data_IF_077821777614
#
_entry.id   IF_077821777614
#
_cell.length_a   1.000
_cell.length_b   1.000
_cell.length_c   1.000
_cell.angle_alpha   90.00
_cell.angle_beta   90.00
_cell.angle_gamma   90.00
#
_symmetry.space_group_name_H-M   'P 1'
#
loop_
_entity.id
_entity.type
_entity.pdbx_description
1 polymer ?
#
# COMPACT_ATOMS: atom_id res chain seq x y z
N UNK A 1 42.73 -12.01 -43.06
CA UNK A 1 42.30 -10.64 -43.72
C UNK A 1 42.85 -9.54 -42.46
N UNK A 2 43.51 -9.06 -43.40
CA UNK A 2 44.02 -7.44 -42.42
C UNK A 2 43.25 -6.49 -42.19
N UNK A 3 43.38 -5.35 -41.33
CA UNK A 3 42.51 -4.16 -41.01
C UNK A 3 44.11 -3.21 -40.55
N UNK A 4 44.02 -2.44 -41.18
CA UNK A 4 45.05 -1.72 -40.91
C UNK A 4 44.68 -0.68 -39.41
N UNK A 5 45.71 -0.59 -38.69
CA UNK A 5 45.68 0.63 -37.58
C UNK A 5 46.47 1.52 -38.31
N UNK A 6 45.15 2.61 -38.62
CA UNK A 6 46.12 3.78 -39.11
C UNK A 6 47.07 5.03 -37.34
N UNK A 7 48.20 4.62 -37.46
CA UNK A 7 48.06 5.42 -36.08
C UNK A 7 48.52 7.28 -36.38
N UNK A 8 48.04 7.93 -36.25
CA UNK A 8 47.87 9.56 -36.54
C UNK A 8 49.65 9.97 -36.02
N UNK A 9 50.24 10.78 -36.74
CA UNK A 9 51.48 11.01 -36.44
C UNK A 9 51.35 12.29 -35.91
N UNK A 10 52.24 12.00 -35.01
CA UNK A 10 53.37 13.28 -34.02
C UNK A 10 52.23 14.83 -33.67
N UNK A 11 51.67 15.05 -32.48
CA UNK A 11 51.01 16.01 -31.79
C UNK A 11 52.30 16.62 -31.42
N UNK A 12 53.22 18.06 -32.45
CA UNK A 12 54.23 19.14 -31.98
C UNK A 12 53.91 19.46 -31.20
N UNK A 13 54.70 18.78 -29.54
CA UNK A 13 54.89 19.49 -28.23
C UNK A 13 55.80 20.94 -28.84
N UNK A 14 54.68 22.03 -28.93
CA UNK A 14 55.40 23.41 -28.28
C UNK A 14 54.81 23.30 -27.39
N UNK A 15 56.56 23.97 -26.53
CA UNK A 15 56.85 24.62 -25.55
C UNK A 15 55.98 26.10 -25.17
N UNK A 16 54.76 25.80 -24.54
CA UNK A 16 54.44 27.25 -24.03
C UNK A 16 54.39 27.43 -22.50
N UNK A 17 55.66 27.46 -22.42
CA UNK A 17 56.19 27.94 -21.11
C UNK A 17 55.14 29.10 -20.79
N UNK A 18 54.43 29.52 -20.02
CA UNK A 18 54.09 30.64 -18.86
C UNK A 18 52.34 30.99 -18.60
N UNK A 19 52.25 30.12 -17.44
CA UNK A 19 52.03 31.07 -16.30
C UNK A 19 51.34 30.51 -15.44
N UNK A 20 52.16 30.69 -14.19
CA UNK A 20 51.52 30.44 -12.49
C UNK A 20 51.17 29.84 -11.99
N UNK A 21 52.31 29.25 -11.23
CA UNK A 21 51.77 27.92 -10.25
C UNK A 21 51.14 29.06 -8.86
N UNK A 22 50.74 30.22 -9.29
CA UNK A 22 50.21 30.64 -8.02
C UNK A 22 48.54 30.72 -8.33
N UNK A 23 48.04 30.28 -9.29
CA UNK A 23 46.39 29.96 -9.42
C UNK A 23 45.94 28.75 -8.69
N UNK A 24 46.77 28.03 -8.88
CA UNK A 24 46.40 26.65 -8.30
C UNK A 24 46.05 26.38 -6.69
N UNK A 25 47.39 27.11 -6.22
CA UNK A 25 46.70 27.49 -4.62
C UNK A 25 45.54 28.47 -4.16
N UNK A 26 45.12 28.93 -5.51
CA UNK A 26 43.82 29.62 -5.15
C UNK A 26 42.52 28.87 -4.88
N UNK A 27 42.66 27.84 -6.07
CA UNK A 27 41.37 26.76 -6.02
C UNK A 27 41.40 25.88 -4.86
N UNK A 28 42.23 25.69 -4.61
CA UNK A 28 42.74 24.34 -3.34
C UNK A 28 41.81 25.35 -1.80
N UNK A 29 42.72 26.45 -2.13
CA UNK A 29 41.94 27.58 -0.71
C UNK A 29 40.34 27.70 -1.10
N UNK A 30 39.83 27.87 -1.83
CA UNK A 30 38.53 28.30 -1.65
C UNK A 30 37.87 27.06 -1.38
N UNK A 31 38.03 26.17 -2.11
CA UNK A 31 37.68 24.71 -1.79
C UNK A 31 37.64 24.35 -0.18
N UNK A 32 38.83 24.57 -0.17
CA UNK A 32 39.18 24.39 1.61
C UNK A 32 38.13 25.35 2.50
N UNK A 33 38.34 26.55 1.95
CA UNK A 33 37.51 27.07 2.87
C UNK A 33 36.13 26.87 2.86
N UNK A 34 35.49 26.50 1.44
CA UNK A 34 34.22 26.09 1.44
C UNK A 34 33.66 24.65 2.70
N UNK A 35 35.03 24.00 2.53
CA UNK A 35 34.35 22.65 2.92
C UNK A 35 34.90 22.97 4.73
N UNK A 36 35.43 24.09 5.30
CA UNK A 36 35.25 24.67 6.58
C UNK A 36 34.17 25.17 6.75
N UNK A 37 33.70 26.33 5.83
CA UNK A 37 32.10 26.45 6.36
C UNK A 37 31.10 25.86 6.31
N UNK A 38 31.20 24.75 5.59
CA UNK A 38 30.19 23.50 5.89
C UNK A 38 30.39 22.82 6.92
N UNK A 39 31.16 22.43 7.76
CA UNK A 39 31.83 21.68 8.81
C UNK A 39 30.97 22.80 9.98
N UNK A 40 31.78 24.24 9.59
CA UNK A 40 30.74 24.93 10.73
C UNK A 40 29.77 25.39 10.90
N UNK A 41 28.93 25.06 9.41
CA UNK A 41 27.07 25.17 9.44
C UNK A 41 26.48 23.66 10.19
N UNK A 42 27.45 22.84 9.76
CA UNK A 42 26.59 21.08 9.96
C UNK A 42 27.37 21.59 12.19
N UNK A 43 27.85 22.25 12.72
CA UNK A 43 28.58 21.67 14.29
C UNK A 43 27.56 23.00 14.43
N UNK A 44 27.07 24.32 13.83
CA UNK A 44 25.99 25.07 14.41
C UNK A 44 24.38 24.49 14.40
N UNK A 45 24.19 23.32 13.36
CA UNK A 45 23.12 23.05 13.39
C UNK A 45 22.72 21.96 14.48
N UNK A 46 23.84 21.36 14.62
CA UNK A 46 24.31 20.18 15.95
C UNK A 46 23.70 20.89 17.31
N UNK A 47 24.37 21.71 17.50
CA UNK A 47 24.27 22.66 18.77
C UNK A 47 22.52 23.45 18.52
N UNK A 48 22.28 23.91 17.82
CA UNK A 48 21.25 24.48 17.75
C UNK A 48 19.90 23.27 18.37
N UNK A 49 20.15 22.14 17.59
CA UNK A 49 19.00 21.25 18.18
C UNK A 49 19.27 20.67 19.85
N UNK A 50 20.79 20.54 19.93
CA UNK A 50 20.96 20.57 21.49
C UNK A 50 20.28 21.58 22.74
N UNK A 51 20.37 22.77 22.27
CA UNK A 51 20.19 23.78 23.15
C UNK A 51 18.51 24.37 22.93
N UNK A 52 17.96 23.92 21.47
CA UNK A 52 17.04 23.77 21.54
C UNK A 52 15.97 23.43 20.56
N UNK A 53 15.40 22.09 21.27
CA UNK A 53 15.25 20.90 20.49
C UNK A 53 13.62 21.02 19.77
N UNK A 54 13.02 22.24 20.50
CA UNK A 54 11.63 22.58 19.58
C UNK A 54 11.82 23.52 19.08
N UNK A 55 13.16 24.24 19.13
CA UNK A 55 12.74 25.07 17.18
C UNK A 55 13.32 24.54 15.98
N UNK A 56 11.68 24.70 15.41
CA UNK A 56 11.35 24.09 13.81
C UNK A 56 11.49 25.58 13.15
N UNK A 57 12.47 24.66 12.10
CA UNK A 57 12.46 25.35 10.95
C UNK A 57 11.46 24.84 9.94
N UNK A 58 10.96 25.72 9.00
CA UNK A 58 10.32 24.87 7.72
C UNK A 58 10.45 23.73 7.06
N UNK A 59 11.78 23.69 6.93
CA UNK A 59 12.29 22.46 6.53
C UNK A 59 12.06 21.43 7.48
N UNK A 60 12.62 21.71 8.56
CA UNK A 60 12.23 20.72 10.30
C UNK A 60 10.45 20.24 10.27
N UNK A 61 10.22 20.99 9.66
CA UNK A 61 8.81 20.96 10.06
C UNK A 61 8.07 20.43 8.91
N UNK A 62 8.86 20.38 8.03
CA UNK A 62 8.15 19.71 6.64
C UNK A 62 8.35 18.51 6.44
N UNK A 63 9.85 17.84 7.05
CA UNK A 63 10.02 16.49 7.26
C UNK A 63 9.67 16.22 8.67
N UNK A 64 8.93 16.77 9.46
CA UNK A 64 8.39 16.30 10.83
C UNK A 64 6.99 15.68 10.08
N UNK A 65 6.31 16.25 9.24
CA UNK A 65 5.12 16.06 8.62
C UNK A 65 4.94 15.27 7.78
N UNK A 66 6.16 14.92 7.37
CA UNK A 66 6.56 13.95 6.33
C UNK A 66 6.55 12.45 6.85
N UNK A 67 7.33 12.72 7.96
CA UNK A 67 7.17 11.44 8.59
C UNK A 67 6.15 10.76 9.84
N UNK A 68 5.43 12.12 10.39
CA UNK A 68 4.31 11.81 10.79
C UNK A 68 3.39 11.25 9.81
N UNK A 69 2.93 11.53 8.30
CA UNK A 69 2.36 11.05 7.87
C UNK A 69 2.69 9.49 7.27
N UNK A 70 4.01 9.54 6.84
CA UNK A 70 4.44 7.72 7.17
C UNK A 70 4.52 6.82 8.05
N UNK A 71 4.38 7.57 9.14
CA UNK A 71 3.80 6.44 10.73
C UNK A 71 2.43 6.44 10.34
N UNK A 72 1.56 7.78 9.94
CA UNK A 72 -0.01 7.28 9.99
C UNK A 72 -0.22 6.13 9.12
N UNK A 73 0.71 6.85 8.09
CA UNK A 73 0.01 5.26 6.76
C UNK A 73 0.76 3.76 6.90
N UNK A 74 1.95 3.90 7.34
CA UNK A 74 2.27 2.29 7.58
C UNK A 74 1.67 1.41 8.96
N UNK A 75 0.90 2.42 9.94
CA UNK A 75 -0.06 1.91 10.89
C UNK A 75 -1.26 1.91 10.35
N UNK A 76 -1.45 1.93 9.31
CA UNK A 76 -3.06 0.93 8.28
C UNK A 76 -3.64 2.46 8.79
N UNK A 77 -3.68 3.56 8.93
CA UNK A 77 -4.40 4.34 8.72
C UNK A 77 -5.51 4.73 9.63
N UNK A 78 -6.38 3.97 8.74
CA UNK A 78 -7.81 3.74 9.31
C UNK A 78 -8.04 2.07 10.12
N UNK A 79 -7.37 1.49 9.80
CA UNK A 79 -7.49 0.16 10.27
C UNK A 79 -6.36 -0.34 11.68
N UNK A 80 -5.90 1.11 11.86
CA UNK A 80 -3.93 0.42 13.04
C UNK A 80 -5.33 -0.07 14.16
N UNK A 81 -4.69 -1.08 14.77
CA UNK A 81 -4.90 -1.47 16.03
C UNK A 81 -5.14 -0.63 17.35
N UNK A 82 -4.10 0.30 17.03
CA UNK A 82 -3.96 1.75 17.92
C UNK A 82 -5.67 2.85 17.89
N UNK A 83 -6.45 2.26 16.87
CA UNK A 83 -7.58 3.25 17.03
C UNK A 83 -8.27 2.38 17.71
N UNK A 84 -8.69 1.35 17.75
CA UNK A 84 -9.13 0.27 18.51
C UNK A 84 -8.98 0.65 20.21
N UNK A 85 -7.48 0.76 20.42
CA UNK A 85 -6.62 1.25 21.74
C UNK A 85 -7.58 2.56 22.39
N UNK A 86 -7.35 3.58 21.53
CA UNK A 86 -7.27 4.78 21.92
C UNK A 86 -9.34 4.88 21.42
N UNK A 87 -10.13 3.67 21.19
CA UNK A 87 -11.33 3.58 21.32
C UNK A 87 -11.94 3.41 22.66
N UNK A 88 -11.34 2.09 22.48
CA UNK A 88 -11.49 1.56 24.43
C UNK A 88 -11.06 2.72 25.14
N UNK A 89 -10.40 3.54 25.07
CA UNK A 89 -9.91 4.33 25.62
C UNK A 89 -10.82 5.77 26.29
N UNK A 90 -11.25 6.42 24.99
CA UNK A 90 -12.05 7.30 25.62
C UNK A 90 -13.93 7.07 25.43
N UNK A 91 -13.85 5.90 25.10
CA UNK A 91 -15.12 5.33 24.46
C UNK A 91 -15.45 3.57 25.17
N UNK A 92 -16.78 3.29 25.71
CA UNK A 92 -16.89 2.26 26.30
C UNK A 92 -16.64 0.87 25.09
N UNK A 93 -16.17 -0.19 25.49
CA UNK A 93 -16.33 -1.45 24.96
C UNK A 93 -17.65 -1.81 23.96
N UNK A 94 -18.74 -1.50 24.19
CA UNK A 94 -20.03 -1.56 23.51
C UNK A 94 -20.03 -0.62 22.16
N UNK A 95 -19.26 0.57 22.03
CA UNK A 95 -19.66 0.77 20.88
C UNK A 95 -19.63 0.06 19.29
N UNK A 96 -20.67 0.54 18.65
CA UNK A 96 -20.39 -0.95 17.46
C UNK A 96 -19.25 -1.14 16.74
N UNK A 97 -18.66 0.27 16.40
CA UNK A 97 -17.24 0.60 15.69
C UNK A 97 -16.43 0.01 16.11
N UNK A 98 -16.29 -0.27 17.26
CA UNK A 98 -15.06 -0.55 17.93
C UNK A 98 -15.55 -2.35 18.04
N UNK A 99 -17.09 -2.76 18.51
CA UNK A 99 -17.01 -4.73 18.22
C UNK A 99 -17.08 -4.64 17.05
N UNK A 100 -17.03 -4.32 16.10
CA UNK A 100 -16.76 -4.73 14.42
C UNK A 100 -14.77 -4.98 14.56
N UNK A 101 -14.32 -3.66 14.82
CA UNK A 101 -12.93 -3.94 14.61
C UNK A 101 -12.24 -4.63 15.83
N UNK A 102 -12.93 -5.48 16.72
CA UNK A 102 -12.46 -6.70 17.49
C UNK A 102 -12.68 -7.75 16.61
N UNK A 103 -13.89 -7.94 16.20
CA UNK A 103 -14.57 -9.01 15.38
C UNK A 103 -13.45 -8.64 13.88
N UNK A 104 -12.76 -8.12 13.68
CA UNK A 104 -12.03 -8.03 12.40
C UNK A 104 -12.86 -7.30 11.04
N UNK A 105 -13.99 -6.79 11.07
CA UNK A 105 -14.54 -5.96 10.73
C UNK A 105 -14.17 -4.19 10.20
N UNK A 106 -14.35 -3.73 9.38
CA UNK A 106 -13.98 -1.98 9.31
C UNK A 106 -15.29 -1.57 9.97
N UNK A 107 -15.22 -1.00 11.16
CA UNK A 107 -16.03 0.02 11.92
C UNK A 107 -15.09 1.62 11.65
N UNK A 108 -15.97 2.37 11.19
CA UNK A 108 -15.55 3.60 11.06
C UNK A 108 -15.77 4.47 12.61
N UNK A 109 -13.89 4.99 12.68
CA UNK A 109 -13.95 5.61 13.92
C UNK A 109 -14.24 6.76 13.91
N UNK A 110 -14.74 7.35 14.68
CA UNK A 110 -15.42 8.99 15.26
C UNK A 110 -14.31 9.52 14.70
N UNK A 111 -14.65 11.17 13.92
CA UNK A 111 -13.54 12.02 13.86
C UNK A 111 -12.44 12.39 15.24
N UNK A 112 -13.22 12.39 16.39
CA UNK A 112 -12.61 12.71 17.66
C UNK A 112 -11.43 11.77 17.68
N UNK A 113 -11.65 10.21 17.66
CA UNK A 113 -10.28 9.48 17.71
C UNK A 113 -9.15 9.63 16.44
N UNK A 114 -9.92 9.99 15.19
CA UNK A 114 -9.27 10.20 14.25
C UNK A 114 -7.92 10.99 14.49
N UNK A 115 -8.67 12.56 14.84
CA UNK A 115 -7.96 13.23 15.22
C UNK A 115 -7.13 13.21 16.40
N UNK A 116 -7.20 12.31 17.52
CA UNK A 116 -6.50 12.33 18.57
C UNK A 116 -5.07 11.31 17.71
N UNK A 117 -5.69 10.24 16.94
CA UNK A 117 -4.84 9.45 16.14
C UNK A 117 -3.66 10.63 15.44
N UNK A 118 -4.17 10.89 14.59
CA UNK A 118 -3.25 12.03 13.75
C UNK A 118 -2.63 12.95 14.52
N UNK A 119 -2.65 13.51 15.44
CA UNK A 119 -1.82 14.14 16.50
C UNK A 119 -0.75 13.47 17.01
N UNK A 120 -1.11 12.08 17.62
CA UNK A 120 0.08 11.11 17.92
C UNK A 120 1.34 10.76 17.39
N UNK A 121 0.57 10.43 16.10
CA UNK A 121 1.21 10.20 14.63
C UNK A 121 2.14 11.42 14.52
N UNK A 122 1.35 12.39 14.61
CA UNK A 122 2.68 13.71 13.97
C UNK A 122 3.52 14.00 15.09
N UNK A 123 3.24 13.87 16.72
CA UNK A 123 4.07 13.83 17.59
C UNK A 123 5.15 12.55 17.82
N UNK A 124 4.86 11.82 17.51
CA UNK A 124 5.96 10.33 17.06
C UNK A 124 6.42 10.91 15.62
N UNK A 125 6.38 11.63 14.38
CA UNK A 125 7.15 11.94 13.83
C UNK A 125 8.08 12.88 13.84
N UNK A 126 7.16 14.12 14.47
CA UNK A 126 8.42 14.90 15.34
C UNK A 126 9.49 14.07 16.13
N UNK A 127 9.55 13.27 17.14
CA UNK A 127 10.58 12.60 17.41
C UNK A 127 11.34 12.15 16.72
N UNK A 128 10.87 11.15 15.77
CA UNK A 128 11.52 10.76 14.65
C UNK A 128 12.47 11.24 13.85
N UNK A 129 11.68 12.46 13.59
CA UNK A 129 12.77 13.65 12.51
C UNK A 129 13.39 13.89 13.59
N UNK A 130 13.91 14.73 15.04
CA UNK A 130 14.84 14.92 16.08
C UNK A 130 16.09 13.80 15.83
N UNK A 131 15.33 12.44 16.22
CA UNK A 131 16.02 11.75 16.06
C UNK A 131 17.42 11.39 14.80
N UNK A 132 16.51 11.52 14.02
CA UNK A 132 17.15 11.18 12.38
C UNK A 132 18.44 12.72 12.29
N UNK A 133 18.00 13.76 12.39
CA UNK A 133 18.39 14.79 12.83
C UNK A 133 19.56 14.84 13.67
N UNK A 134 19.75 13.83 14.63
CA UNK A 134 20.54 13.83 15.62
C UNK A 134 21.84 12.86 15.02
N UNK A 135 20.95 11.78 14.27
CA UNK A 135 22.27 10.59 13.71
C UNK A 135 22.60 10.91 12.60
N UNK A 136 21.90 12.01 12.03
CA UNK A 136 22.67 12.91 10.61
C UNK A 136 23.75 13.91 10.63
N UNK A 137 24.22 13.61 12.24
CA UNK A 137 24.55 15.06 12.12
C UNK A 137 23.96 16.78 12.13
N UNK A 138 22.96 16.68 11.96
CA UNK A 138 22.04 17.98 12.14
C UNK A 138 22.21 18.04 10.33
N UNK A 139 22.36 17.03 9.43
CA UNK A 139 22.18 17.26 8.08
C UNK A 139 20.40 16.85 7.61
N UNK A 140 19.87 18.64 7.54
CA UNK A 140 17.95 18.23 7.29
C UNK A 140 18.06 18.19 5.77
N UNK A 141 18.38 18.12 4.84
CA UNK A 141 18.50 17.76 3.92
C UNK A 141 18.54 15.85 3.28
N UNK A 142 19.40 15.02 4.22
CA UNK A 142 18.77 13.78 4.65
C UNK A 142 17.94 13.76 5.40
N UNK A 143 17.51 14.35 5.80
CA UNK A 143 16.68 14.01 7.13
C UNK A 143 15.24 13.95 6.03
N UNK A 144 14.88 15.25 4.98
CA UNK A 144 13.87 15.63 4.56
C UNK A 144 13.64 14.41 3.42
N UNK A 145 14.87 14.09 2.70
CA UNK A 145 14.88 13.09 1.96
C UNK A 145 14.33 11.70 2.53
N UNK A 146 14.81 11.32 3.33
CA UNK A 146 14.41 10.23 4.07
C UNK A 146 12.95 9.80 3.94
N UNK A 147 12.88 11.05 5.23
CA UNK A 147 10.79 11.37 5.60
C UNK A 147 9.94 11.17 3.73
N UNK A 148 10.71 11.78 2.77
CA UNK A 148 9.72 11.70 1.46
C UNK A 148 10.08 10.10 1.08
N UNK A 149 11.33 9.67 1.14
CA UNK A 149 11.25 8.50 0.54
C UNK A 149 10.44 7.00 1.39
N UNK A 150 10.41 7.66 2.60
CA UNK A 150 9.49 6.74 3.44
C UNK A 150 7.30 7.05 3.24
N UNK A 151 7.51 8.15 3.37
CA UNK A 151 6.20 8.65 2.80
C UNK A 151 5.64 7.86 1.65
N UNK A 152 6.32 8.22 0.57
CA UNK A 152 6.03 7.15 -0.52
C UNK A 152 5.40 6.11 -0.77
N UNK A 153 6.39 5.31 -0.40
CA UNK A 153 6.42 3.60 0.57
C UNK A 153 5.56 3.08 1.17
N UNK A 154 5.02 4.32 2.05
CA UNK A 154 4.03 3.92 3.05
C UNK A 154 2.34 4.32 2.30
N UNK A 155 2.50 4.96 1.34
CA UNK A 155 1.80 5.36 0.76
C UNK A 155 1.37 4.28 -0.20
N UNK A 156 2.29 3.58 -1.09
CA UNK A 156 2.37 2.92 -1.83
C UNK A 156 1.78 1.48 -1.10
N UNK A 157 1.87 1.19 0.21
CA UNK A 157 1.84 0.02 0.91
C UNK A 157 0.17 0.44 1.07
N UNK A 158 -0.17 1.46 1.10
CA UNK A 158 -1.37 1.68 2.07
C UNK A 158 -2.65 1.54 1.05
N UNK A 159 -1.94 2.07 -0.58
CA UNK A 159 -2.74 1.77 -1.32
C UNK A 159 -2.61 0.49 -1.74
N UNK A 160 -2.23 -0.48 -1.57
CA UNK A 160 -2.25 -1.86 -1.68
C UNK A 160 -2.40 -2.67 -0.84
N UNK A 161 -3.43 -2.04 0.39
CA UNK A 161 -4.09 -2.64 1.32
C UNK A 161 -5.56 -2.56 0.99
N UNK A 162 -5.54 -1.04 0.20
CA UNK A 162 -7.29 -0.90 -0.34
C UNK A 162 -7.39 -2.02 -1.36
N UNK A 163 -6.33 -2.30 -2.48
CA UNK A 163 -6.53 -3.37 -3.53
C UNK A 163 -6.66 -4.49 -2.38
N UNK A 164 -6.15 -5.27 -1.65
CA UNK A 164 -6.16 -6.27 -1.73
C UNK A 164 -7.97 -6.21 -0.81
N UNK A 165 -8.54 -5.28 -0.79
CA UNK A 165 -9.80 -5.49 0.32
C UNK A 165 -9.54 -5.42 1.70
N UNK A 166 -8.45 -5.67 1.93
CA UNK A 166 -7.89 -5.59 3.78
C UNK A 166 -8.85 -4.68 4.54
N UNK A 167 -9.41 -3.15 3.87
CA UNK A 167 -9.59 -2.18 4.14
C UNK A 167 -11.46 -2.10 4.25
N UNK A 168 -12.19 -2.68 3.50
CA UNK A 168 -13.25 -2.61 3.05
C UNK A 168 -14.17 -3.26 3.71
N UNK A 169 -14.27 -4.36 4.53
CA UNK A 169 -15.05 -5.26 4.90
C UNK A 169 -15.94 -4.72 6.10
N UNK A 170 -16.89 -4.31 5.67
CA UNK A 170 -17.85 -3.59 6.76
C UNK A 170 -18.95 -5.29 7.53
N UNK A 171 -19.65 -4.70 8.60
CA UNK A 171 -20.33 -5.92 8.97
C UNK A 171 -21.31 -6.25 7.84
N UNK A 172 -22.22 -5.27 7.88
CA UNK A 172 -23.32 -5.56 6.42
C UNK A 172 -22.46 -6.35 5.30
N UNK A 173 -21.26 -5.72 4.64
CA UNK A 173 -20.91 -6.23 3.61
C UNK A 173 -20.39 -7.77 3.75
N UNK A 174 -19.65 -8.04 4.94
CA UNK A 174 -19.79 -9.21 5.45
C UNK A 174 -20.67 -10.14 5.62
N UNK A 175 -21.80 -9.65 6.36
CA UNK A 175 -23.08 -10.68 6.59
C UNK A 175 -23.79 -10.38 4.98
N UNK A 176 -23.80 -9.68 3.81
CA UNK A 176 -24.31 -10.04 2.77
C UNK A 176 -23.69 -10.98 1.82
N UNK A 177 -21.73 -10.89 2.18
CA UNK A 177 -21.14 -12.27 1.65
C UNK A 177 -21.39 -13.09 2.17
N UNK A 178 -21.80 -13.49 3.28
CA UNK A 178 -22.05 -14.92 3.73
C UNK A 178 -23.24 -15.49 3.13
N UNK A 179 -24.57 -14.63 3.17
CA UNK A 179 -26.10 -14.78 2.60
C UNK A 179 -25.80 -15.26 1.16
N UNK A 180 -24.66 -14.34 0.62
CA UNK A 180 -24.47 -15.06 -0.97
C UNK A 180 -23.88 -16.31 -1.08
N UNK A 181 -23.53 -16.33 -0.17
CA UNK A 181 -22.41 -17.77 0.06
C UNK A 181 -23.07 -18.82 -0.07
N UNK A 182 -24.45 -18.73 1.44
CA UNK A 182 -25.55 -20.00 1.56
C UNK A 182 -26.32 -19.86 0.37
N UNK A 183 -26.74 -19.05 -0.77
CA UNK A 183 -27.46 -18.77 -1.74
C UNK A 183 -27.28 -19.56 -2.37
N UNK A 184 -25.68 -19.41 -2.86
CA UNK A 184 -24.87 -20.19 -3.86
C UNK A 184 -24.40 -21.46 -3.42
N UNK A 185 -24.45 -21.85 -2.15
CA UNK A 185 -24.71 -23.26 -2.09
C UNK A 185 -25.98 -24.02 -1.94
N UNK A 186 -27.01 -23.52 -2.07
CA UNK A 186 -27.94 -23.88 -2.07
C UNK A 186 -28.30 -24.10 -3.53
N UNK A 187 -28.17 -23.29 -4.34
CA UNK A 187 -28.25 -23.49 -5.84
C UNK A 187 -27.42 -24.56 -6.44
N UNK A 188 -26.11 -24.32 -5.71
CA UNK A 188 -25.22 -25.56 -6.14
C UNK A 188 -25.84 -26.57 -6.15
N UNK A 189 -26.06 -27.01 -4.94
CA UNK A 189 -27.02 -28.58 -4.51
C UNK A 189 -28.15 -29.30 -5.22
N UNK A 190 -28.26 -27.72 -5.67
CA UNK A 190 -29.55 -28.20 -6.51
C UNK A 190 -29.62 -28.60 -8.23
N UNK A 191 -28.46 -27.54 -8.11
CA UNK A 191 -28.63 -27.68 -9.76
C UNK A 191 -26.84 -27.82 -10.70
N UNK A 192 -26.23 -27.79 -10.04
CA UNK A 192 -24.80 -28.47 -10.44
C UNK A 192 -24.45 -30.26 -9.76
N UNK A 193 -24.27 -30.82 -10.71
CA UNK A 193 -24.02 -32.58 -10.99
C UNK A 193 -22.51 -32.56 -10.76
N UNK A 194 -21.76 -33.23 -9.58
CA UNK A 194 -20.59 -33.50 -9.73
C UNK A 194 -20.46 -35.28 -10.60
N UNK A 195 -19.89 -34.75 -11.45
CA UNK A 195 -19.69 -35.70 -12.60
C UNK A 195 -18.88 -36.38 -12.76
N UNK A 196 -18.04 -37.53 -12.59
CA UNK A 196 -17.17 -38.04 -12.87
C UNK A 196 -16.81 -38.11 -13.48
N UNK A 197 -15.19 -38.33 -14.72
CA UNK A 197 -14.31 -37.53 -15.28
C UNK A 197 -14.98 -36.79 -16.73
N UNK A 198 -16.17 -37.10 -17.03
CA UNK A 198 -16.65 -36.52 -18.47
C UNK A 198 -17.06 -34.79 -18.62
N UNK A 199 -17.51 -34.87 -17.03
CA UNK A 199 -18.35 -33.46 -16.86
C UNK A 199 -17.61 -32.09 -17.22
N UNK A 200 -17.80 -30.92 -18.01
CA UNK A 200 -17.04 -30.43 -17.53
C UNK A 200 -17.97 -28.77 -17.94
N UNK A 201 -18.07 -27.68 -17.07
CA UNK A 201 -18.83 -26.63 -17.15
C UNK A 201 -17.92 -25.09 -17.57
N UNK A 202 -18.46 -24.83 -17.97
CA UNK A 202 -17.74 -23.03 -18.27
C UNK A 202 -18.39 -21.97 -17.11
N UNK A 203 -17.93 -21.22 -16.68
CA UNK A 203 -18.07 -20.45 -15.82
C UNK A 203 -19.28 -19.83 -15.71
N UNK A 204 -19.47 -19.09 -17.22
CA UNK A 204 -20.58 -18.49 -17.65
C UNK A 204 -21.85 -19.32 -17.33
N UNK A 205 -22.06 -20.77 -17.46
CA UNK A 205 -23.12 -21.32 -17.48
C UNK A 205 -23.19 -21.47 -15.98
N UNK A 206 -22.22 -21.59 -15.23
CA UNK A 206 -23.07 -21.62 -13.94
C UNK A 206 -23.18 -19.90 -13.42
N UNK A 207 -22.73 -19.00 -13.63
CA UNK A 207 -23.26 -18.06 -13.49
C UNK A 207 -24.93 -17.08 -14.29
N UNK A 208 -25.29 -17.93 -15.62
CA UNK A 208 -25.84 -17.78 -16.52
C UNK A 208 -27.73 -18.78 -15.37
N UNK A 209 -27.17 -20.13 -14.71
CA UNK A 209 -27.77 -20.48 -14.26
C UNK A 209 -28.47 -19.97 -13.00
N UNK A 210 -27.25 -19.56 -12.47
CA UNK A 210 -27.57 -19.18 -10.97
C UNK A 210 -28.69 -17.83 -11.29
N UNK A 211 -27.96 -16.91 -11.80
CA UNK A 211 -28.97 -15.50 -12.34
C UNK A 211 -30.89 -16.37 -12.56
N UNK A 212 -30.61 -17.18 -13.15
CA UNK A 212 -31.96 -17.97 -13.73
C UNK A 212 -32.79 -18.42 -12.66
N UNK A 213 -31.69 -18.70 -11.39
CA UNK A 213 -32.49 -19.47 -10.10
C UNK A 213 -32.87 -18.60 -9.29
N UNK A 214 -32.27 -17.49 -9.18
CA UNK A 214 -32.34 -16.34 -8.23
C UNK A 214 -33.00 -15.46 -8.93
N UNK A 215 -34.43 -15.13 -9.16
CA UNK A 215 -34.51 -14.51 -9.76
C UNK A 215 -34.38 -12.76 -9.80
N UNK A 216 -34.31 -12.67 -8.44
CA UNK A 216 -33.37 -11.14 -7.65
C UNK A 216 -32.18 -10.51 -8.14
N UNK A 217 -31.27 -11.78 -9.05
CA UNK A 217 -30.33 -11.39 -9.50
C UNK A 217 -30.09 -11.66 -11.08
N UNK A 218 -31.70 -11.32 -11.77
CA UNK A 218 -31.39 -11.45 -13.11
C UNK A 218 -30.95 -9.86 -13.42
N UNK A 219 -31.25 -8.60 -13.20
CA UNK A 219 -30.79 -7.57 -13.44
C UNK A 219 -29.28 -7.37 -12.97
N UNK A 220 -27.96 -6.97 -13.71
CA UNK A 220 -26.77 -6.49 -12.79
C UNK A 220 -27.09 -5.41 -12.28
N UNK A 221 -26.59 -4.81 -11.19
CA UNK A 221 -26.14 -3.60 -10.80
C UNK A 221 -27.50 -2.42 -10.34
N UNK A 222 -28.46 -2.80 -10.37
CA UNK A 222 -29.80 -2.18 -10.08
C UNK A 222 -29.94 -2.89 -8.31
N UNK A 223 -30.10 -1.63 -7.52
CA UNK A 223 -30.36 -2.27 -6.25
C UNK A 223 -29.81 -3.16 -5.54
N UNK A 224 -28.41 -3.73 -5.29
CA UNK A 224 -27.58 -4.43 -5.12
C UNK A 224 -27.75 -6.20 -5.74
N UNK A 225 -28.22 -5.71 -6.98
CA UNK A 225 -27.58 -6.87 -7.65
C UNK A 225 -25.75 -7.73 -7.60
N UNK A 226 -25.78 -8.74 -7.36
CA UNK A 226 -24.89 -9.23 -7.51
C UNK A 226 -24.52 -9.46 -9.14
N UNK A 227 -22.87 -9.41 -9.36
CA UNK A 227 -22.01 -8.87 -10.67
C UNK A 227 -21.17 -10.10 -11.03
N UNK A 228 -21.44 -10.43 -12.12
CA UNK A 228 -20.81 -11.96 -13.01
C UNK A 228 -19.82 -12.22 -12.24
N UNK A 229 -18.80 -11.23 -12.14
CA UNK A 229 -17.42 -11.98 -11.35
C UNK A 229 -17.41 -12.14 -10.14
N UNK A 230 -18.61 -11.93 -9.18
CA UNK A 230 -18.77 -12.06 -8.05
C UNK A 230 -19.55 -13.29 -7.56
N UNK A 231 -20.12 -13.93 -8.84
CA UNK A 231 -20.92 -15.20 -8.57
C UNK A 231 -19.82 -16.33 -9.12
N UNK A 232 -18.60 -16.06 -10.21
CA UNK A 232 -17.82 -16.49 -10.83
C UNK A 232 -16.65 -16.70 -8.88
N UNK A 233 -16.48 -15.87 -8.55
CA UNK A 233 -15.71 -15.82 -7.26
C UNK A 233 -16.47 -16.62 -5.84
N UNK A 234 -18.15 -16.67 -6.04
CA UNK A 234 -18.67 -17.73 -5.52
C UNK A 234 -18.39 -18.75 -5.50
N UNK A 235 -18.69 -19.11 -6.88
CA UNK A 235 -18.44 -20.75 -7.96
C UNK A 235 -17.29 -21.35 -7.40
N UNK A 236 -16.09 -20.27 -7.35
CA UNK A 236 -14.47 -21.29 -7.27
C UNK A 236 -14.35 -21.19 -5.81
N UNK A 237 -14.95 -20.40 -4.87
CA UNK A 237 -14.86 -20.65 -3.35
C UNK A 237 -15.42 -22.19 -3.02
N UNK A 238 -16.73 -22.24 -3.40
CA UNK A 238 -17.50 -23.52 -3.70
C UNK A 238 -16.76 -24.43 -3.74
N UNK A 239 -16.60 -24.37 -4.88
CA UNK A 239 -15.96 -25.84 -6.11
C UNK A 239 -14.25 -25.90 -5.12
N UNK A 240 -13.76 -25.12 -4.51
CA UNK A 240 -12.87 -25.07 -3.71
C UNK A 240 -13.34 -26.36 -2.29
N UNK A 241 -14.39 -25.77 -1.85
CA UNK A 241 -14.44 -26.44 -0.52
C UNK A 241 -14.98 -28.00 -0.53
N UNK A 242 -16.84 -27.35 -0.98
CA UNK A 242 -17.76 -28.97 -1.33
C UNK A 242 -17.71 -29.40 -2.81
N UNK A 243 -16.85 -28.86 -4.02
CA UNK A 243 -16.76 -29.25 -5.19
C UNK A 243 -15.98 -30.53 -5.68
N UNK A 244 -14.76 -30.02 -6.61
CA UNK A 244 -14.04 -30.91 -7.37
C UNK A 244 -12.62 -30.71 -6.82
N UNK A 245 -12.61 -29.15 -6.06
CA UNK A 245 -11.14 -28.90 -5.26
C UNK A 245 -10.71 -28.46 -6.69
N UNK A 246 -11.17 -28.42 -8.11
CA UNK A 246 -9.75 -28.01 -9.30
C UNK A 246 -9.96 -26.36 -9.64
N UNK A 247 -9.17 -25.69 -9.51
CA UNK A 247 -9.15 -24.45 -10.17
C UNK A 247 -10.17 -24.47 -11.54
N UNK A 248 -10.98 -23.60 -11.90
CA UNK A 248 -10.92 -23.03 -13.34
C UNK A 248 -9.72 -22.84 -14.32
N UNK A 249 -9.80 -23.38 -15.31
CA UNK A 249 -8.72 -22.90 -16.72
C UNK A 249 -8.50 -21.84 -16.83
N UNK A 250 -7.65 -21.26 -17.43
CA UNK A 250 -7.83 -19.65 -17.98
C UNK A 250 -8.78 -19.13 -19.67
N UNK A 251 -9.54 -20.51 -20.12
CA UNK A 251 -10.42 -20.88 -20.67
C UNK A 251 -12.01 -20.68 -19.99
N UNK A 252 -11.86 -20.66 -18.72
CA UNK A 252 -13.26 -20.40 -18.08
C UNK A 252 -13.63 -21.57 -17.29
N UNK A 253 -13.17 -22.99 -18.03
CA UNK A 253 -13.36 -24.58 -17.79
C UNK A 253 -13.24 -25.10 -16.56
N UNK A 254 -14.09 -26.11 -15.55
CA UNK A 254 -14.00 -26.60 -14.53
C UNK A 254 -14.54 -28.27 -14.72
N UNK A 255 -13.38 -28.78 -14.65
CA UNK A 255 -13.71 -30.58 -15.24
C UNK A 255 -14.55 -31.03 -13.96
N UNK A 256 -15.14 -32.16 -14.74
CA UNK A 256 -15.87 -32.97 -13.52
C UNK A 256 -16.86 -32.65 -12.63
N UNK A 257 -17.81 -31.14 -12.92
CA UNK A 257 -18.92 -30.19 -12.96
C UNK A 257 -19.58 -30.19 -14.38
N UNK A 258 -21.32 -30.51 -13.95
CA UNK A 258 -21.78 -29.81 -15.13
C UNK A 258 -23.29 -29.57 -14.76
N UNK A 259 -23.77 -28.19 -14.83
CA UNK A 259 -25.16 -27.91 -14.97
C UNK A 259 -26.08 -28.45 -15.29
N UNK A 260 -27.51 -29.25 -14.70
CA UNK A 260 -28.37 -29.94 -15.08
C UNK A 260 -28.85 -29.14 -16.10
N UNK A 261 -28.68 -29.80 -17.44
CA UNK A 261 -29.69 -29.38 -18.01
C UNK A 261 -31.01 -28.78 -18.64
N UNK A 262 -32.10 -28.96 -17.44
CA UNK A 262 -33.36 -28.14 -17.02
C UNK A 262 -33.25 -26.60 -16.65
N UNK A 263 -31.88 -26.43 -16.50
CA UNK A 263 -31.96 -24.67 -16.57
C UNK A 263 -31.05 -23.59 -17.52
N UNK A 264 -30.76 -25.16 -18.47
CA UNK A 264 -30.52 -24.13 -19.95
C UNK A 264 -30.86 -24.31 -21.11
N UNK A 265 -32.15 -24.68 -21.21
CA UNK A 265 -32.87 -24.35 -21.46
C UNK A 265 -33.81 -23.02 -21.25
#
# INVERSE_FOLDING_TARGET
MRSNWVVPPELTTSDEFTSSPLNANRRTSTRLAGQLAASKQETQATKRVLESPFSLTLKDTASSLLFGGSIYLLSSSRNSPALTFLGNLFYGPDEPWIKDRRDGLFGSPPPLILFTFCSLTAVAGLALDRFVLLTSQGDANVTLQLAGVLLINAAFLELSRVDSGSKSVTRSTSELQTLRSSEFTEFAKARINLLAPTGSCHKADVVRAFRRYYGKYRSAGEGGGITDREIEGLFVEWNKVEGTGKLPTKAGFVKGLAVKEDVLM
#
